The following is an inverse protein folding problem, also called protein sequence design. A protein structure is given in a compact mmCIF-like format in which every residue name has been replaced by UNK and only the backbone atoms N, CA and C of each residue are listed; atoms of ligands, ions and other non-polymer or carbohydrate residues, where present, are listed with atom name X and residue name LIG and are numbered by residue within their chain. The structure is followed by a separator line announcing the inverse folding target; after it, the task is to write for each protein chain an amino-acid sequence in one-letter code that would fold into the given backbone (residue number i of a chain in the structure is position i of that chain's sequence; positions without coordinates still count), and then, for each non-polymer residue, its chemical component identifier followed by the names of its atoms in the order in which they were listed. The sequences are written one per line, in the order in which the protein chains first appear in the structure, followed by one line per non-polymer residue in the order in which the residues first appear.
data_IF_752402765288
#
_entry.id   IF_752402765288
#
_cell.length_a   1.000
_cell.length_b   1.000
_cell.length_c   1.000
_cell.angle_alpha   90.00
_cell.angle_beta   90.00
_cell.angle_gamma   90.00
#
_symmetry.space_group_name_H-M   'P 1'
#
loop_
_entity.id
_entity.type
_entity.pdbx_description
1 polymer ?
#
# COMPACT_ATOMS: atom_id res chain seq x y z
N UNK A 1 10.83 4.81 28.39
CA UNK A 1 10.90 4.84 26.79
C UNK A 1 10.21 6.35 26.10
N UNK A 2 11.00 7.23 25.93
CA UNK A 2 10.12 8.58 25.37
C UNK A 2 8.96 7.83 24.18
N UNK A 3 7.73 8.34 24.33
CA UNK A 3 7.47 7.91 23.23
C UNK A 3 7.06 9.11 22.01
N UNK A 4 7.71 9.34 21.23
CA UNK A 4 7.91 10.02 20.22
C UNK A 4 6.13 10.10 19.40
N UNK A 5 5.46 11.13 19.42
CA UNK A 5 4.38 11.68 18.95
C UNK A 5 4.83 12.74 17.61
N UNK A 6 4.32 12.19 16.56
CA UNK A 6 4.34 13.00 15.32
C UNK A 6 3.58 13.74 14.54
N UNK A 7 2.65 13.79 15.72
CA UNK A 7 1.01 14.48 14.91
C UNK A 7 1.02 16.14 14.59
N UNK A 8 2.03 17.11 15.41
CA UNK A 8 2.29 18.67 15.06
C UNK A 8 2.85 18.76 13.73
N UNK A 9 4.30 17.81 13.96
CA UNK A 9 4.94 17.52 13.09
C UNK A 9 4.68 17.34 11.33
N UNK A 10 3.33 16.07 11.60
CA UNK A 10 3.01 15.59 10.25
C UNK A 10 1.70 16.42 9.68
N UNK A 11 0.61 17.18 10.75
CA UNK A 11 -0.45 18.02 10.02
C UNK A 11 0.12 19.29 9.23
N UNK A 12 1.35 19.74 9.93
CA UNK A 12 2.11 21.24 9.37
C UNK A 12 2.56 20.25 8.12
N UNK A 13 3.24 19.23 7.85
CA UNK A 13 4.32 18.85 6.99
C UNK A 13 3.03 18.79 5.84
N UNK A 14 2.15 18.04 6.10
CA UNK A 14 0.65 17.74 5.08
C UNK A 14 -0.46 19.34 4.44
N UNK A 15 -0.42 20.11 5.53
CA UNK A 15 -0.56 21.15 4.87
C UNK A 15 0.23 22.25 4.26
N UNK A 16 1.61 22.14 4.14
CA UNK A 16 2.71 22.77 3.46
C UNK A 16 2.90 22.06 2.04
N UNK A 17 2.81 20.37 1.97
CA UNK A 17 2.68 19.87 0.89
C UNK A 17 1.42 20.50 0.11
N UNK A 18 0.02 20.45 0.51
CA UNK A 18 -1.42 20.31 -0.15
C UNK A 18 -1.33 22.60 -0.68
N UNK A 19 0.21 22.66 -0.11
CA UNK A 19 0.42 24.29 -0.70
C UNK A 19 -1.07 25.44 0.55
N UNK A 20 -1.44 25.07 1.52
CA UNK A 20 -2.51 25.57 2.49
C UNK A 20 -1.87 26.35 3.33
N UNK A 21 -2.25 27.74 3.62
CA UNK A 21 -2.57 28.52 4.36
C UNK A 21 -3.05 28.04 6.02
N UNK A 22 -2.60 28.70 6.91
CA UNK A 22 -2.90 28.28 8.52
C UNK A 22 -4.48 28.41 8.22
N UNK A 23 -5.22 29.81 7.56
CA UNK A 23 -6.33 29.97 8.04
C UNK A 23 -7.36 29.30 6.83
N UNK A 24 -6.67 28.60 5.87
CA UNK A 24 -7.28 27.94 4.60
C UNK A 24 -8.01 26.36 5.68
N UNK A 25 -6.70 26.04 6.36
CA UNK A 25 -6.62 24.74 6.85
C UNK A 25 -7.41 24.64 8.23
N UNK A 26 -7.36 25.68 8.69
CA UNK A 26 -8.65 25.88 9.95
C UNK A 26 -9.81 25.72 9.51
N UNK A 27 -10.12 26.66 8.23
CA UNK A 27 -11.74 26.39 7.96
C UNK A 27 -11.76 25.54 7.60
N UNK A 28 -11.15 24.90 6.41
CA UNK A 28 -11.67 23.74 6.50
C UNK A 28 -11.52 22.64 7.13
N UNK A 29 -11.24 23.02 8.36
CA UNK A 29 -11.47 21.58 9.77
C UNK A 29 -12.24 22.43 10.28
N UNK A 30 -13.20 23.54 10.36
CA UNK A 30 -14.06 23.61 10.99
C UNK A 30 -13.55 24.40 12.60
N UNK A 31 -12.02 24.70 12.87
CA UNK A 31 -11.52 25.17 13.82
C UNK A 31 -10.86 26.50 13.79
N UNK A 32 -10.61 27.22 14.87
CA UNK A 32 -9.83 28.66 14.78
C UNK A 32 -8.81 28.59 14.32
N UNK A 33 -7.73 29.31 13.70
CA UNK A 33 -6.77 29.67 13.13
C UNK A 33 -5.63 29.61 14.55
N UNK A 34 -6.07 30.11 15.68
CA UNK A 34 -5.25 29.67 16.81
C UNK A 34 -5.53 28.60 17.25
N UNK A 35 -6.12 27.78 17.10
CA UNK A 35 -6.15 26.54 17.53
C UNK A 35 -5.42 25.40 16.80
N UNK A 36 -5.55 25.65 15.32
CA UNK A 36 -4.72 25.18 14.26
C UNK A 36 -3.22 25.39 14.47
N UNK A 37 -2.76 26.32 14.78
CA UNK A 37 -1.49 26.93 15.55
C UNK A 37 -0.91 26.70 16.35
N UNK A 38 -1.64 26.15 17.32
CA UNK A 38 -1.41 25.76 18.84
C UNK A 38 -1.01 24.30 18.41
N UNK A 39 -1.71 23.46 17.49
CA UNK A 39 -1.50 21.87 17.35
C UNK A 39 -0.49 22.15 16.52
N UNK A 40 -0.15 23.07 15.50
CA UNK A 40 1.11 22.74 14.63
C UNK A 40 2.34 22.64 15.54
N UNK A 41 2.54 23.76 16.36
CA UNK A 41 4.27 24.26 16.89
C UNK A 41 4.03 23.15 18.24
N UNK A 42 3.20 21.99 18.67
CA UNK A 42 3.10 21.00 19.88
C UNK A 42 3.16 22.21 21.12
N UNK A 43 2.49 23.18 21.11
CA UNK A 43 2.09 23.47 22.08
C UNK A 43 0.64 22.86 23.18
N UNK A 44 0.00 22.17 22.34
CA UNK A 44 -1.36 21.29 22.85
C UNK A 44 -0.65 19.87 23.02
N UNK A 45 0.00 19.78 23.89
CA UNK A 45 0.65 17.83 24.32
C UNK A 45 -0.33 16.67 23.89
N UNK A 46 -1.86 17.47 24.40
CA UNK A 46 -3.00 16.75 24.85
C UNK A 46 -4.33 17.06 23.41
N UNK A 47 -3.90 17.16 22.09
CA UNK A 47 -5.16 17.28 21.66
C UNK A 47 -6.62 16.56 21.81
N UNK A 48 -7.60 17.01 21.35
CA UNK A 48 -8.79 16.08 21.73
C UNK A 48 -8.93 15.40 20.81
N UNK A 49 -9.65 14.21 21.05
CA UNK A 49 -9.95 13.00 20.45
C UNK A 49 -10.67 13.30 19.21
N UNK A 50 -11.56 14.64 18.74
CA UNK A 50 -12.13 14.83 17.90
C UNK A 50 -11.24 15.42 16.68
N UNK A 51 -10.13 16.08 16.98
CA UNK A 51 -8.94 16.85 16.54
C UNK A 51 -8.66 15.74 15.63
N UNK A 52 -8.38 14.66 16.43
CA UNK A 52 -7.08 13.53 15.41
C UNK A 52 -8.59 12.86 14.53
N UNK A 53 -9.81 12.98 14.89
CA UNK A 53 -11.07 12.53 13.93
C UNK A 53 -10.95 13.36 12.35
N UNK A 54 -10.53 14.42 12.58
CA UNK A 54 -11.39 15.24 12.00
C UNK A 54 -9.96 15.76 10.95
N UNK A 55 -8.93 15.56 11.39
CA UNK A 55 -7.44 15.24 10.76
C UNK A 55 -7.48 14.24 9.49
N UNK A 56 -7.57 13.06 10.53
CA UNK A 56 -7.83 11.83 9.67
C UNK A 56 -8.42 12.06 8.59
N UNK A 57 -9.92 12.39 8.84
CA UNK A 57 -10.65 12.32 7.59
C UNK A 57 -10.41 13.03 6.43
N UNK A 58 -9.63 14.70 6.42
CA UNK A 58 -9.62 15.48 6.12
C UNK A 58 -8.01 15.12 5.21
N UNK A 59 -7.75 14.40 5.92
CA UNK A 59 -5.92 13.95 5.33
C UNK A 59 -6.19 12.53 4.39
N UNK A 60 -7.48 11.88 5.01
CA UNK A 60 -7.77 10.83 4.06
C UNK A 60 -6.40 9.73 4.59
N UNK A 61 -5.65 10.35 5.71
CA UNK A 61 -4.75 9.37 6.88
C UNK A 61 -5.48 8.29 8.26
N UNK A 62 -5.10 7.24 8.30
CA UNK A 62 -5.16 7.06 9.72
C UNK A 62 -4.76 7.37 10.78
N UNK A 63 -5.66 7.44 12.05
CA UNK A 63 -5.00 8.07 12.75
C UNK A 63 -3.42 7.49 13.51
N UNK A 64 -3.41 6.37 13.35
CA UNK A 64 -1.92 5.60 13.83
C UNK A 64 -1.02 6.14 13.34
N UNK A 65 -1.18 6.11 11.93
CA UNK A 65 -0.17 6.80 10.81
C UNK A 65 0.29 8.02 11.21
N UNK A 66 -0.43 8.95 11.65
CA UNK A 66 -0.75 10.36 11.77
C UNK A 66 0.24 11.01 13.45
N UNK A 67 -0.28 9.66 14.10
CA UNK A 67 0.51 9.95 15.35
C UNK A 67 2.10 9.41 15.42
N UNK A 68 2.35 8.27 14.82
CA UNK A 68 3.06 7.12 15.32
C UNK A 68 4.45 6.60 14.29
N UNK A 69 3.97 7.66 12.87
CA UNK A 69 5.12 7.77 11.81
C UNK A 69 5.61 9.23 11.72
N UNK A 70 6.91 9.06 11.55
CA UNK A 70 7.58 10.59 10.82
C UNK A 70 7.29 10.61 9.40
N UNK A 71 6.01 11.70 8.75
CA UNK A 71 5.83 11.55 7.34
C UNK A 71 6.85 12.15 6.83
N UNK A 72 7.80 12.85 7.76
CA UNK A 72 9.02 13.74 6.96
C UNK A 72 9.98 12.77 6.00
N UNK A 73 9.98 11.87 6.84
CA UNK A 73 11.14 10.60 6.59
C UNK A 73 10.72 9.70 5.50
N UNK A 74 9.49 9.65 5.07
CA UNK A 74 9.24 8.96 3.68
C UNK A 74 9.71 9.59 2.73
N UNK A 75 9.79 8.70 1.70
CA UNK A 75 9.94 8.49 0.41
C UNK A 75 8.58 9.34 -0.66
N UNK A 76 8.88 10.01 -1.52
CA UNK A 76 7.42 10.88 -2.30
C UNK A 76 6.66 9.78 -2.78
N UNK A 77 7.09 8.13 -3.31
CA UNK A 77 6.11 7.55 -3.75
C UNK A 77 5.08 7.01 -2.03
N UNK A 78 5.89 7.10 -1.24
CA UNK A 78 4.90 6.35 0.26
C UNK A 78 4.19 7.07 0.66
N UNK A 79 4.31 8.49 0.26
CA UNK A 79 3.61 9.83 0.94
C UNK A 79 2.48 9.74 -0.12
N UNK A 80 2.31 9.46 -1.19
CA UNK A 80 1.11 9.77 -2.36
C UNK A 80 0.63 8.63 -2.20
N UNK A 81 0.57 6.73 -1.63
CA UNK A 81 0.02 5.76 -0.88
C UNK A 81 -0.85 6.13 0.10
N UNK A 82 -0.01 6.87 0.67
CA UNK A 82 -0.99 6.94 1.82
C UNK A 82 -1.87 8.44 1.54
N UNK A 83 -1.78 9.48 0.75
CA UNK A 83 -2.45 10.50 0.39
C UNK A 83 -3.76 9.38 -0.01
N UNK A 84 -3.29 8.89 -1.00
CA UNK A 84 -4.42 8.07 -1.64
C UNK A 84 -5.61 7.22 -1.07
N UNK A 85 -5.49 7.01 0.19
CA UNK A 85 -5.77 6.22 1.52
C UNK A 85 -5.38 4.65 0.90
N UNK A 86 -4.17 4.81 1.01
CA UNK A 86 -3.73 2.87 1.18
C UNK A 86 -3.12 3.43 2.14
N UNK A 87 -3.60 3.69 3.39
CA UNK A 87 -2.83 3.06 4.76
C UNK A 87 -2.24 1.80 4.35
N UNK A 88 -0.87 1.41 4.75
CA UNK A 88 -0.26 0.54 4.82
C UNK A 88 -0.09 -0.05 6.32
N UNK A 89 -0.45 1.14 7.52
CA UNK A 89 -0.06 0.76 8.31
C UNK A 89 -1.28 0.46 9.42
N UNK A 90 -2.54 0.40 9.01
CA UNK A 90 -3.57 -1.06 9.43
C UNK A 90 -3.09 -2.20 9.40
N UNK A 91 -2.90 -2.59 10.70
CA UNK A 91 -2.36 -4.14 11.05
C UNK A 91 -3.21 -5.07 9.89
N UNK A 92 -3.82 -4.25 9.05
CA UNK A 92 -4.50 -5.41 7.53
C UNK A 92 -4.18 -4.72 6.48
N UNK A 93 -3.46 -3.90 6.48
CA UNK A 93 -2.62 -3.63 5.19
C UNK A 93 -1.48 -4.52 4.38
N UNK A 94 -1.28 -5.51 5.14
CA UNK A 94 -0.40 -6.61 4.66
C UNK A 94 -0.96 -7.95 4.21
N UNK A 95 -2.76 -7.92 4.39
CA UNK A 95 -3.08 -8.73 3.96
C UNK A 95 -3.19 -8.64 2.48
N UNK A 96 -2.10 -9.32 1.71
CA UNK A 96 -2.46 -9.66 0.44
C UNK A 96 -3.13 -10.48 0.01
N UNK A 97 -4.37 -10.64 -0.94
CA UNK A 97 -4.73 -11.76 -1.17
C UNK A 97 -4.72 -12.32 -2.68
N UNK A 98 -4.11 -13.15 -2.36
CA UNK A 98 -3.49 -14.17 -3.72
C UNK A 98 -4.29 -14.95 -4.03
N UNK A 99 -4.77 -15.01 -5.19
CA UNK A 99 -6.14 -16.44 -5.88
C UNK A 99 -4.86 -17.07 -6.16
N UNK A 100 -5.19 -18.67 -5.59
CA UNK A 100 -4.67 -19.22 -5.76
C UNK A 100 -5.44 -20.76 -6.75
N UNK A 101 -5.31 -21.86 -7.32
CA UNK A 101 -5.85 -22.90 -7.70
C UNK A 101 -5.43 -24.01 -7.13
N UNK A 102 -6.14 -24.93 -6.43
CA UNK A 102 -5.65 -26.12 -6.07
C UNK A 102 -6.62 -27.38 -6.74
N UNK A 103 -5.67 -28.71 -6.40
CA UNK A 103 -6.10 -29.84 -6.91
C UNK A 103 -7.23 -30.30 -5.98
N UNK A 104 -8.29 -32.11 -6.53
CA UNK A 104 -8.71 -32.43 -5.22
C UNK A 104 -8.25 -33.01 -4.12
N UNK A 105 -6.75 -33.08 -4.46
CA UNK A 105 -6.12 -33.05 -2.76
C UNK A 105 -5.91 -32.28 -2.00
N UNK A 106 -6.27 -31.24 -2.70
CA UNK A 106 -6.00 -29.53 -1.99
C UNK A 106 -4.30 -29.05 -2.21
N UNK A 107 -3.78 -29.72 -3.19
CA UNK A 107 -2.60 -28.83 -3.87
C UNK A 107 -2.58 -28.35 -4.74
N UNK A 108 -1.74 -26.94 -4.68
CA UNK A 108 -1.61 -25.98 -5.48
C UNK A 108 -1.09 -26.45 -6.84
N UNK A 109 -1.80 -25.78 -7.77
CA UNK A 109 -1.30 -26.38 -9.21
C UNK A 109 -0.29 -24.78 -8.92
N UNK A 110 0.79 -24.58 -10.39
CA UNK A 110 1.32 -23.66 -10.93
C UNK A 110 0.33 -23.41 -12.20
N UNK A 111 0.20 -22.34 -12.46
CA UNK A 111 -0.70 -21.62 -13.15
C UNK A 111 0.49 -20.94 -14.42
N UNK A 112 0.03 -20.89 -15.90
CA UNK A 112 1.19 -20.68 -17.09
C UNK A 112 0.42 -19.13 -17.01
N UNK A 113 0.94 -18.46 -17.59
CA UNK A 113 0.65 -16.61 -17.71
C UNK A 113 1.34 -16.59 -19.28
N UNK A 114 0.29 -16.97 -19.93
CA UNK A 114 0.79 -16.59 -21.31
C UNK A 114 0.96 -15.22 -21.56
N UNK A 115 1.82 -15.20 -22.89
CA UNK A 115 2.63 -13.81 -23.38
C UNK A 115 1.34 -12.49 -23.45
N UNK A 116 0.23 -13.00 -24.18
CA UNK A 116 -1.06 -12.69 -24.26
C UNK A 116 -1.59 -11.98 -23.39
N UNK A 117 -1.80 -12.66 -21.76
CA UNK A 117 -2.53 -12.58 -21.12
C UNK A 117 -1.14 -11.72 -19.66
N UNK A 118 -0.08 -11.61 -20.31
CA UNK A 118 0.70 -10.30 -19.20
C UNK A 118 0.32 -9.69 -18.90
N UNK A 119 -0.14 -8.64 -19.87
CA UNK A 119 -0.53 -7.28 -19.71
C UNK A 119 -1.75 -7.09 -17.87
N UNK A 120 -2.70 -8.57 -18.77
CA UNK A 120 -3.83 -9.10 -17.67
C UNK A 120 -3.15 -9.12 -16.20
N UNK A 121 -2.44 -9.89 -16.39
CA UNK A 121 -1.96 -10.62 -15.13
C UNK A 121 -1.66 -9.20 -13.94
N UNK A 122 -0.52 -8.69 -14.82
CA UNK A 122 0.06 -7.22 -13.94
C UNK A 122 -1.22 -6.57 -13.38
N UNK A 123 -2.59 -6.71 -13.63
CA UNK A 123 -3.81 -5.58 -12.90
C UNK A 123 -4.46 -6.89 -12.22
N UNK A 124 -4.75 -7.56 -12.74
CA UNK A 124 -5.54 -9.33 -12.41
C UNK A 124 -4.66 -10.77 -11.59
N UNK A 125 -3.59 -10.32 -11.39
CA UNK A 125 -2.91 -11.45 -10.53
C UNK A 125 -3.90 -11.86 -9.11
N UNK A 126 -4.82 -10.71 -8.61
CA UNK A 126 -5.56 -11.29 -7.47
C UNK A 126 -6.65 -11.33 -7.62
N UNK A 127 -7.03 -11.56 -8.34
CA UNK A 127 -8.56 -12.44 -9.02
C UNK A 127 -8.77 -13.63 -9.43
N UNK A 128 -9.74 -14.20 -8.81
CA UNK A 128 -9.88 -15.59 -8.69
C UNK A 128 -10.42 -15.84 -9.80
N UNK A 129 -11.29 -15.18 -10.55
CA UNK A 129 -11.56 -15.79 -11.98
C UNK A 129 -11.08 -16.11 -13.04
N UNK A 130 -9.89 -14.73 -13.44
CA UNK A 130 -8.74 -14.71 -13.97
C UNK A 130 -7.86 -15.85 -13.94
N UNK A 131 -7.12 -15.71 -12.56
CA UNK A 131 -6.32 -16.97 -12.28
C UNK A 131 -6.96 -18.30 -12.37
N UNK A 132 -8.17 -18.83 -11.90
CA UNK A 132 -8.98 -20.05 -12.75
C UNK A 132 -8.83 -20.01 -14.09
N UNK A 133 -9.18 -19.03 -14.96
CA UNK A 133 -8.99 -19.42 -16.67
C UNK A 133 -7.61 -20.00 -17.12
N UNK A 134 -6.47 -19.40 -16.19
CA UNK A 134 -5.60 -20.11 -16.67
C UNK A 134 -5.06 -21.43 -16.69
N UNK A 135 -4.50 -22.12 -17.72
CA UNK A 135 -3.74 -23.41 -17.71
C UNK A 135 -3.05 -23.61 -16.66
N UNK A 136 -3.13 -24.52 -16.05
CA UNK A 136 -2.97 -25.45 -14.53
C UNK A 136 -1.98 -26.57 -14.57
N UNK A 137 -0.83 -26.68 -14.04
CA UNK A 137 0.25 -27.58 -14.15
C UNK A 137 0.46 -28.11 -12.83
N UNK A 138 0.83 -29.11 -12.35
CA UNK A 138 1.10 -29.85 -11.72
C UNK A 138 2.40 -30.12 -11.41
N UNK A 139 3.52 -29.87 -10.91
CA UNK A 139 4.77 -30.08 -11.40
C UNK A 139 5.05 -30.65 -9.29
N UNK A 140 6.43 -31.35 -9.67
CA UNK A 140 6.95 -32.12 -8.36
C UNK A 140 8.01 -31.22 -7.85
N UNK A 141 8.59 -31.39 -6.52
CA UNK A 141 9.81 -31.22 -6.09
C UNK A 141 9.34 -29.68 -6.26
N UNK A 142 8.49 -28.56 -6.16
CA UNK A 142 8.92 -27.27 -5.67
C UNK A 142 8.67 -27.17 -4.62
N UNK A 143 9.73 -25.94 -3.93
CA UNK A 143 9.52 -25.52 -2.98
C UNK A 143 8.19 -25.02 -2.21
N UNK A 144 7.76 -24.66 -0.93
CA UNK A 144 6.93 -24.62 -0.25
C UNK A 144 6.73 -23.07 -0.57
N UNK A 145 5.05 -22.73 -1.42
CA UNK A 145 5.51 -21.52 -1.77
C UNK A 145 4.22 -21.70 -2.83
N UNK A 146 3.11 -20.08 -3.91
CA UNK A 146 2.90 -20.32 -4.61
C UNK A 146 3.39 -19.81 -5.79
N UNK A 147 3.37 -21.03 -6.68
CA UNK A 147 4.17 -20.33 -8.24
C UNK A 147 3.44 -20.09 -9.32
N UNK A 148 3.52 -19.05 -10.25
CA UNK A 148 3.66 -19.04 -11.73
C UNK A 148 4.24 -19.00 -12.90
N UNK A 149 3.91 -19.53 -13.37
CA UNK A 149 5.02 -19.86 -15.07
C UNK A 149 4.62 -18.99 -16.34
N UNK A 150 6.13 -18.13 -16.43
CA UNK A 150 6.02 -17.38 -17.69
C UNK A 150 7.17 -17.62 -18.72
N UNK A 151 6.19 -17.55 -20.04
CA UNK A 151 7.12 -17.68 -21.32
C UNK A 151 8.67 -16.80 -21.31
N UNK A 152 9.62 -16.74 -21.32
CA UNK A 152 10.38 -16.05 -21.65
C UNK A 152 10.50 -15.71 -23.19
N UNK A 153 10.72 -14.43 -23.27
CA UNK A 153 10.57 -13.86 -24.88
C UNK A 153 12.09 -12.63 -24.97
N UNK A 154 12.68 -12.62 -26.17
CA UNK A 154 13.98 -12.13 -26.35
C UNK A 154 15.04 -12.34 -25.32
N UNK A 155 15.80 -11.22 -25.44
CA UNK A 155 16.83 -11.33 -24.19
C UNK A 155 16.85 -11.29 -22.86
N UNK A 156 15.50 -11.04 -22.37
CA UNK A 156 14.91 -10.25 -20.75
C UNK A 156 15.78 -10.98 -19.91
N UNK A 157 16.22 -12.17 -20.06
CA UNK A 157 16.71 -13.19 -18.73
C UNK A 157 18.03 -14.11 -19.38
N UNK A 158 18.52 -13.67 -20.05
CA UNK A 158 19.95 -13.96 -20.18
C UNK A 158 20.84 -14.29 -18.83
N UNK A 159 21.75 -15.43 -18.77
CA UNK A 159 21.43 -16.40 -19.96
C UNK A 159 20.78 -17.54 -19.88
N UNK A 160 19.75 -17.52 -20.17
CA UNK A 160 18.46 -17.95 -20.46
C UNK A 160 17.72 -18.02 -21.48
N UNK A 161 17.83 -19.41 -22.44
CA UNK A 161 17.26 -19.40 -23.85
C UNK A 161 15.87 -18.83 -23.99
N UNK A 162 15.88 -18.39 -24.71
CA UNK A 162 14.41 -17.85 -25.80
C UNK A 162 13.53 -18.85 -25.91
N UNK A 163 11.45 -18.69 -25.19
CA UNK A 163 11.08 -19.97 -25.30
C UNK A 163 11.95 -21.23 -24.10
N UNK A 164 12.14 -20.78 -23.34
CA UNK A 164 11.83 -20.95 -22.39
C UNK A 164 10.78 -20.79 -21.16
N UNK A 165 10.29 -21.54 -20.34
CA UNK A 165 9.66 -20.92 -19.23
C UNK A 165 9.92 -21.14 -17.60
N UNK A 166 9.38 -19.87 -17.17
CA UNK A 166 10.38 -19.64 -15.81
C UNK A 166 9.45 -20.16 -14.69
N UNK A 167 9.48 -20.31 -13.34
CA UNK A 167 8.54 -20.85 -12.51
C UNK A 167 9.05 -19.23 -11.46
N UNK A 168 8.35 -18.49 -10.79
CA UNK A 168 8.54 -17.22 -9.98
C UNK A 168 7.29 -17.41 -8.77
#
# INVERSE_FOLDING_TARGET
MEQNVFFDTNIRFLRERKKMSQDSLANALAITRAKLAALEYGHTKSPNPIDYVNFSNYFRMSIDTLIKVDLRKLTELKIRELEGGNDVYMMGGNIRVLAISVDKKNKENVEYVPIKAKAGYASGYNDPEFIANLPKFSIPHLPNGTFRMFPIVGDSMLPIAEGSDIIA
#
